data_IF_930540402218
#
_entry.id   IF_930540402218
#
_cell.length_a   1.000
_cell.length_b   1.000
_cell.length_c   1.000
_cell.angle_alpha   90.00
_cell.angle_beta   90.00
_cell.angle_gamma   90.00
#
_symmetry.space_group_name_H-M   'P 1'
#
loop_
_entity.id
_entity.type
_entity.pdbx_description
1 polymer ?
#
# COMPACT_ATOMS: atom_id res chain seq x y z
N UNK A 1 16.99 10.56 -15.87
CA UNK A 1 15.89 11.10 -16.86
C UNK A 1 15.14 11.90 -15.67
N UNK A 2 14.90 12.84 -16.41
CA UNK A 2 13.28 13.67 -16.17
C UNK A 2 12.44 13.50 -16.46
N UNK A 3 10.76 13.64 -16.15
CA UNK A 3 9.63 13.68 -16.06
C UNK A 3 8.90 14.64 -15.97
N UNK A 4 8.25 15.28 -16.88
CA UNK A 4 7.59 16.55 -17.16
C UNK A 4 6.13 16.01 -16.51
N UNK A 5 5.17 16.03 -15.78
CA UNK A 5 3.65 15.86 -15.71
C UNK A 5 3.07 16.73 -15.70
N UNK A 6 1.58 16.76 -16.17
CA UNK A 6 0.63 17.92 -16.56
C UNK A 6 -0.52 17.12 -16.16
N UNK A 7 -1.43 17.64 -15.59
CA UNK A 7 -2.49 17.21 -15.23
C UNK A 7 -3.40 18.47 -16.35
N UNK A 8 -4.55 17.80 -17.54
CA UNK A 8 -4.79 18.83 -18.22
C UNK A 8 -6.43 18.49 -18.27
N UNK A 9 -6.66 19.27 -17.74
CA UNK A 9 -8.25 19.37 -17.40
C UNK A 9 -8.81 18.78 -15.77
N UNK A 10 -9.64 18.20 -15.99
CA UNK A 10 -10.44 17.32 -14.59
C UNK A 10 -9.85 15.88 -14.75
N UNK A 11 -9.80 14.90 -13.60
CA UNK A 11 -9.74 13.59 -14.30
C UNK A 11 -10.40 12.91 -12.74
N UNK A 12 -10.12 11.79 -12.63
CA UNK A 12 -10.64 10.58 -11.65
C UNK A 12 -10.05 9.96 -10.71
N UNK A 13 -9.08 10.47 -9.41
CA UNK A 13 -8.28 9.76 -8.90
C UNK A 13 -8.92 8.13 -8.38
N UNK A 14 -8.09 7.41 -8.84
CA UNK A 14 -9.01 5.86 -8.94
C UNK A 14 -7.22 4.64 -8.65
N UNK A 15 -7.59 3.90 -7.17
CA UNK A 15 -6.26 3.26 -7.44
C UNK A 15 -7.21 2.01 -7.25
N UNK A 16 -6.61 0.60 -7.64
CA UNK A 16 -6.51 -0.70 -7.19
C UNK A 16 -5.77 -1.65 -6.65
N UNK A 17 -6.05 -2.12 -5.57
CA UNK A 17 -5.27 -3.18 -5.30
C UNK A 17 -5.55 -4.33 -5.64
N UNK A 18 -4.47 -4.60 -6.75
CA UNK A 18 -4.47 -6.07 -7.66
C UNK A 18 -4.29 -7.40 -7.27
N UNK A 19 -3.16 -7.69 -6.03
CA UNK A 19 -3.02 -8.54 -5.27
C UNK A 19 -1.70 -8.52 -4.10
N UNK A 20 -2.38 -8.84 -3.23
CA UNK A 20 -1.16 -9.06 -1.74
C UNK A 20 -1.29 -10.20 -1.37
N UNK A 21 0.56 -10.46 -1.30
CA UNK A 21 1.13 -11.60 -1.09
C UNK A 21 2.58 -11.68 0.17
N UNK A 22 2.92 -12.50 0.29
CA UNK A 22 4.40 -12.58 1.20
C UNK A 22 4.94 -13.35 0.60
N UNK A 23 6.44 -12.58 0.79
CA UNK A 23 7.71 -12.87 0.16
C UNK A 23 8.72 -13.18 0.28
N UNK A 24 9.70 -13.91 0.52
CA UNK A 24 10.62 -14.08 1.43
C UNK A 24 11.92 -13.31 0.04
N UNK A 25 12.64 -12.95 0.65
CA UNK A 25 13.79 -12.17 -0.64
C UNK A 25 15.03 -11.78 0.43
N UNK A 26 16.24 -12.77 -0.05
CA UNK A 26 17.43 -12.49 0.67
C UNK A 26 16.92 -12.61 1.78
N UNK A 27 16.54 -13.72 2.89
CA UNK A 27 16.38 -13.76 4.02
C UNK A 27 15.09 -12.71 4.61
N UNK A 28 14.88 -12.02 3.94
CA UNK A 28 14.04 -11.35 4.67
C UNK A 28 12.28 -11.14 4.36
N UNK A 29 11.56 -11.55 5.27
CA UNK A 29 9.98 -11.42 5.50
C UNK A 29 9.86 -10.26 4.77
N UNK A 30 8.80 -10.28 3.47
CA UNK A 30 8.32 -8.84 3.23
C UNK A 30 6.75 -9.45 3.01
N UNK A 31 5.62 -8.44 3.05
CA UNK A 31 4.39 -8.03 2.34
C UNK A 31 4.31 -7.49 1.34
N UNK A 32 4.01 -7.78 0.50
CA UNK A 32 3.88 -7.34 -0.65
C UNK A 32 2.63 -6.58 -1.34
N UNK A 33 2.26 -5.60 -2.01
CA UNK A 33 1.21 -4.89 -2.28
C UNK A 33 1.48 -4.85 -3.79
N UNK A 34 0.37 -5.23 -4.27
CA UNK A 34 0.40 -4.44 -6.02
C UNK A 34 -0.40 -3.39 -6.44
N UNK A 35 0.02 -2.41 -6.66
CA UNK A 35 -1.62 -1.13 -6.93
C UNK A 35 -1.39 -0.97 -8.18
N UNK A 36 -2.50 -0.75 -8.77
CA UNK A 36 -2.29 -0.14 -10.38
C UNK A 36 -3.09 1.32 -9.71
N UNK A 37 -3.07 2.14 -10.81
CA UNK A 37 -3.61 3.49 -11.09
C UNK A 37 -4.22 3.15 -12.16
N UNK A 38 -5.81 3.17 -12.09
CA UNK A 38 -6.81 2.66 -13.05
C UNK A 38 -7.60 4.22 -13.14
N UNK A 39 -7.00 5.13 -12.73
CA UNK A 39 -7.61 6.60 -12.97
C UNK A 39 -7.18 7.48 -13.72
N UNK A 40 -7.21 8.91 -13.78
CA UNK A 40 -6.85 9.62 -15.03
C UNK A 40 -5.45 10.32 -14.33
N UNK A 41 -5.29 10.62 -13.26
CA UNK A 41 -4.41 11.31 -12.58
C UNK A 41 -3.29 10.75 -11.93
N UNK A 42 -2.29 11.56 -12.05
CA UNK A 42 -0.78 10.62 -11.82
C UNK A 42 -1.52 10.71 -9.96
N UNK A 43 -0.57 9.86 -9.40
CA UNK A 43 -0.38 9.69 -7.81
C UNK A 43 0.75 9.56 -7.33
N UNK A 44 1.02 9.97 -6.12
CA UNK A 44 2.04 9.51 -5.31
C UNK A 44 1.75 9.03 -3.62
N UNK A 45 0.93 7.75 -4.14
CA UNK A 45 0.68 7.49 -2.62
C UNK A 45 1.92 6.49 -1.57
N UNK A 46 1.62 7.05 -0.81
CA UNK A 46 2.37 6.11 0.32
C UNK A 46 2.07 4.74 0.95
N UNK A 47 2.09 3.46 1.03
CA UNK A 47 1.47 2.58 1.76
C UNK A 47 1.44 2.54 3.20
N UNK A 48 0.49 2.58 3.98
CA UNK A 48 0.50 2.37 5.70
C UNK A 48 -0.44 1.33 5.92
N UNK A 49 -0.03 0.17 6.65
CA UNK A 49 -0.37 -1.01 7.04
C UNK A 49 -0.63 -0.55 8.93
N UNK A 50 -1.71 -0.63 8.82
CA UNK A 50 -2.12 -0.74 10.65
C UNK A 50 -2.57 -2.05 10.93
N UNK A 51 -2.06 -2.51 12.10
CA UNK A 51 -2.07 -4.37 12.80
C UNK A 51 -3.00 -3.62 13.76
N UNK A 52 -4.09 -4.14 13.79
CA UNK A 52 -4.94 -4.34 15.35
C UNK A 52 -4.74 -5.92 15.96
N UNK A 53 -4.66 -6.35 17.09
CA UNK A 53 -4.97 -7.33 17.54
C UNK A 53 -6.44 -7.54 18.19
N UNK A 54 -6.48 -9.21 18.35
CA UNK A 54 -7.97 -9.76 18.09
C UNK A 54 -8.78 -8.34 19.47
N UNK A 55 -8.16 -7.76 20.36
CA UNK A 55 -8.82 -7.12 21.45
C UNK A 55 -9.05 -5.57 20.47
N UNK A 56 -8.59 -5.56 19.06
CA UNK A 56 -9.10 -3.99 18.32
C UNK A 56 -7.70 -3.18 18.98
N UNK A 57 -6.76 -3.16 19.89
CA UNK A 57 -5.75 -2.93 19.62
C UNK A 57 -4.75 -2.15 19.10
N UNK A 58 -3.96 -1.56 18.44
CA UNK A 58 -3.23 -1.06 17.26
C UNK A 58 -1.86 -1.53 18.21
N UNK A 59 -1.51 -2.38 17.56
CA UNK A 59 -0.32 -3.19 17.85
C UNK A 59 1.16 -2.59 17.14
N UNK A 60 1.05 -2.57 15.85
CA UNK A 60 1.78 -2.07 14.86
C UNK A 60 1.64 -1.15 13.76
N UNK A 61 2.13 -0.02 13.17
CA UNK A 61 1.93 0.47 11.78
C UNK A 61 3.57 0.24 11.49
N UNK A 62 2.82 0.09 9.70
CA UNK A 62 4.66 -0.29 9.14
C UNK A 62 3.88 1.05 7.83
N UNK A 63 5.33 1.44 7.75
CA UNK A 63 5.00 3.00 6.68
C UNK A 63 5.99 2.34 5.70
N UNK A 64 5.45 2.18 4.36
CA UNK A 64 5.99 2.32 2.93
C UNK A 64 6.74 3.90 2.68
N UNK A 65 7.17 3.71 1.51
CA UNK A 65 8.25 4.99 0.90
C UNK A 65 6.71 5.41 -0.22
N UNK A 66 6.24 6.88 -0.29
CA UNK A 66 5.78 7.57 -1.72
C UNK A 66 6.33 6.74 -2.50
N UNK A 67 5.38 6.32 -3.67
CA UNK A 67 6.01 5.89 -4.98
C UNK A 67 4.94 6.65 -6.38
N UNK A 68 5.37 6.63 -7.06
CA UNK A 68 4.73 7.12 -8.29
C UNK A 68 3.85 6.57 -9.17
N UNK A 69 2.91 6.47 -9.14
CA UNK A 69 1.49 5.96 -10.07
C UNK A 69 1.10 6.70 -11.21
N UNK A 70 1.52 6.23 -12.07
CA UNK A 70 1.26 6.97 -13.83
C UNK A 70 -0.34 6.39 -14.26
N UNK A 71 -1.54 7.27 -14.69
CA UNK A 71 -2.27 6.26 -15.07
C UNK A 71 -2.33 5.37 -15.84
N UNK A 72 -2.96 4.21 -15.87
CA UNK A 72 -2.61 2.88 -16.12
C UNK A 72 -1.38 2.14 -15.99
N UNK A 73 -0.44 2.60 -14.97
CA UNK A 73 0.70 2.13 -14.51
C UNK A 73 0.14 1.02 -13.51
N UNK A 74 1.17 0.21 -12.88
CA UNK A 74 0.93 -0.30 -11.28
C UNK A 74 2.28 -0.16 -10.83
N UNK A 75 2.45 -0.76 -9.48
CA UNK A 75 3.49 -0.60 -8.56
C UNK A 75 3.10 -1.83 -7.05
N UNK A 76 4.57 -2.46 -7.34
CA UNK A 76 4.15 -2.84 -6.05
C UNK A 76 5.47 -2.44 -4.89
N UNK A 77 4.53 -2.29 -3.73
CA UNK A 77 5.14 -1.52 -2.48
C UNK A 77 5.14 -3.08 -1.54
N UNK A 78 6.21 -2.70 -1.15
CA UNK A 78 7.60 -3.91 -0.22
C UNK A 78 7.12 -3.31 1.32
N UNK A 79 6.58 -4.41 2.26
CA UNK A 79 6.59 -3.35 3.61
C UNK A 79 7.13 -4.58 4.31
N UNK A 80 8.27 -4.41 5.12
CA UNK A 80 9.48 -5.67 5.90
C UNK A 80 8.45 -5.86 7.38
N UNK A 81 8.20 -7.12 7.32
CA UNK A 81 7.22 -7.49 8.51
C UNK A 81 8.05 -8.03 9.31
N UNK A 82 9.83 -8.40 9.38
CA UNK A 82 10.19 -9.33 10.06
C UNK A 82 10.42 -8.82 11.58
N UNK A 83 10.05 -9.62 12.73
CA UNK A 83 10.00 -10.07 13.72
C UNK A 83 8.68 -9.84 14.02
N UNK A 84 7.46 -9.28 13.04
CA UNK A 84 6.06 -9.38 13.59
C UNK A 84 5.71 -10.76 14.34
N UNK A 85 4.90 -11.01 15.09
CA UNK A 85 4.55 -12.32 16.01
C UNK A 85 4.02 -13.41 14.81
N UNK A 86 3.88 -14.12 15.33
CA UNK A 86 3.48 -14.97 14.59
C UNK A 86 1.29 -15.77 14.47
N UNK A 87 1.02 -14.36 14.79
CA UNK A 87 -0.37 -14.81 14.94
C UNK A 87 -1.20 -13.53 14.50
N UNK A 88 -2.13 -14.01 13.80
CA UNK A 88 -3.86 -13.12 13.38
C UNK A 88 -3.66 -11.62 13.84
N UNK A 89 -3.79 -10.83 13.01
CA UNK A 89 -4.27 -9.26 13.16
C UNK A 89 -5.23 -9.15 12.21
N UNK A 90 -6.09 -8.12 12.39
CA UNK A 90 -6.69 -7.32 11.56
C UNK A 90 -6.04 -6.19 11.19
N UNK A 91 -5.45 -6.32 9.99
CA UNK A 91 -5.31 -4.88 8.88
C UNK A 91 -6.17 -4.16 8.32
N UNK A 92 -5.84 -2.80 8.27
CA UNK A 92 -6.34 -1.56 7.93
C UNK A 92 -5.01 -1.05 6.79
N UNK A 93 -5.56 -1.67 5.76
CA UNK A 93 -4.25 -0.57 4.72
C UNK A 93 -4.82 0.24 3.61
N UNK A 94 -3.91 1.55 3.88
CA UNK A 94 -4.43 2.30 3.12
C UNK A 94 -2.93 2.74 1.93
N UNK A 95 -3.70 3.85 0.89
CA UNK A 95 -2.26 4.20 0.13
C UNK A 95 -3.20 5.91 0.05
N UNK A 96 -1.87 6.35 0.99
CA UNK A 96 -2.38 8.13 1.38
C UNK A 96 -1.37 8.86 0.40
N UNK A 97 -2.29 9.52 -0.31
CA UNK A 97 -1.40 10.13 -1.87
C UNK A 97 -1.22 11.62 -0.80
N UNK A 98 -1.05 11.77 0.41
CA UNK A 98 -0.55 13.49 0.74
C UNK A 98 -1.51 14.44 0.35
N UNK A 99 -2.53 14.16 -0.23
CA UNK A 99 -3.75 15.12 -0.01
C UNK A 99 -5.19 14.64 0.37
N UNK A 100 -6.56 15.17 -0.66
CA UNK A 100 -7.59 14.13 0.10
C UNK A 100 -8.20 12.95 -0.35
N UNK A 101 -7.25 12.19 -1.32
CA UNK A 101 -7.04 11.27 -1.43
C UNK A 101 -6.94 10.02 -0.59
N UNK A 102 -7.17 9.25 -0.05
CA UNK A 102 -7.28 7.96 0.52
C UNK A 102 -7.69 7.04 -0.25
N UNK A 103 -7.23 5.72 0.28
CA UNK A 103 -7.85 4.74 -0.73
C UNK A 103 -7.37 3.57 -0.16
N UNK A 104 -8.14 2.44 0.37
CA UNK A 104 -8.13 1.41 1.80
C UNK A 104 -8.74 0.10 1.42
N UNK A 105 -7.83 -0.42 2.55
CA UNK A 105 -9.05 -1.80 2.37
C UNK A 105 -8.52 -2.69 3.81
N UNK A 106 -9.47 -3.88 4.34
CA UNK A 106 -9.39 -4.49 5.62
C UNK A 106 -9.55 -5.89 5.44
N UNK A 107 -8.71 -6.47 6.06
CA UNK A 107 -8.53 -8.09 5.46
C UNK A 107 -7.85 -9.09 7.26
N UNK A 108 -7.65 -9.47 6.94
CA UNK A 108 -6.98 -10.67 7.78
C UNK A 108 -5.47 -10.80 7.98
N UNK A 109 -4.62 -10.13 8.46
CA UNK A 109 -3.48 -10.88 8.18
C UNK A 109 -2.73 -11.36 9.64
N UNK A 110 -2.24 -12.73 8.46
CA UNK A 110 -2.00 -13.56 9.22
C UNK A 110 -0.23 -14.18 8.84
N UNK A 111 0.57 -13.36 9.88
CA UNK A 111 1.58 -13.77 9.73
C UNK A 111 2.32 -14.99 9.42
N UNK A 112 2.87 -15.43 7.95
CA UNK A 112 3.60 -16.84 7.34
C UNK A 112 4.82 -17.12 8.50
#
# INVERSE_FOLDING_TARGET
AYHIVTNIGEGTPKLKILKKEFKTVDQQNLFAVSVANIGDLFLNPKLVLKLYNSQGKLEKTLDGQPERLYPGSSQIYLMDIQGLEAKKYTAFLMLDNGDKQLFGDTFDFIVP
#
